data_IF_118409993837
#
_entry.id   IF_118409993837
#
_cell.length_a   1.000
_cell.length_b   1.000
_cell.length_c   1.000
_cell.angle_alpha   90.00
_cell.angle_beta   90.00
_cell.angle_gamma   90.00
#
_symmetry.space_group_name_H-M   'P 1'
#
loop_
_entity.id
_entity.type
_entity.pdbx_description
1 polymer ?
#
# COMPACT_ATOMS: atom_id res chain seq x y z
N UNK A 1 6.29 3.33 19.50
CA UNK A 1 6.46 4.17 20.28
C UNK A 1 6.95 5.69 19.54
N UNK A 2 8.05 4.96 19.04
CA UNK A 2 9.32 6.06 18.45
C UNK A 2 8.27 7.03 17.69
N UNK A 3 7.96 6.56 17.22
CA UNK A 3 6.87 7.46 16.18
C UNK A 3 6.03 8.04 16.28
N UNK A 4 5.16 7.53 17.38
CA UNK A 4 4.36 8.03 18.38
C UNK A 4 4.69 9.48 18.85
N UNK A 5 5.47 9.44 19.71
CA UNK A 5 6.72 10.65 19.95
C UNK A 5 7.03 11.40 18.88
N UNK A 6 7.41 11.19 18.31
CA UNK A 6 7.49 12.39 16.92
C UNK A 6 6.40 13.04 16.43
N UNK A 7 5.02 11.94 16.62
CA UNK A 7 4.17 12.87 16.36
C UNK A 7 3.11 12.00 15.57
N UNK A 8 3.21 11.13 15.01
CA UNK A 8 2.74 10.06 14.45
C UNK A 8 1.10 9.84 14.88
N UNK A 9 0.19 9.92 14.05
CA UNK A 9 -1.06 10.16 14.61
C UNK A 9 -1.59 8.71 13.49
N UNK A 10 -0.81 7.84 12.93
CA UNK A 10 -0.87 6.52 12.46
C UNK A 10 0.15 5.88 12.45
N UNK A 11 -0.01 4.37 13.41
CA UNK A 11 1.28 3.61 12.87
C UNK A 11 0.72 2.35 11.98
N UNK A 12 2.36 1.79 11.62
CA UNK A 12 1.43 0.62 11.04
C UNK A 12 2.67 -0.73 11.62
N UNK A 13 1.54 -2.00 10.96
CA UNK A 13 2.06 -3.20 11.99
C UNK A 13 3.38 -3.78 11.15
N UNK A 14 4.20 -4.59 11.93
CA UNK A 14 5.43 -4.78 11.57
C UNK A 14 5.12 -6.22 10.53
N UNK A 15 3.94 -5.94 9.49
CA UNK A 15 3.43 -7.42 8.10
C UNK A 15 3.71 -7.79 7.40
N UNK A 16 4.51 -6.04 6.72
CA UNK A 16 4.61 -6.37 5.33
C UNK A 16 5.07 -7.20 4.62
N UNK A 17 5.47 -8.03 4.60
CA UNK A 17 6.08 -9.38 4.25
C UNK A 17 5.32 -10.63 5.01
N UNK A 18 4.86 -10.15 5.92
CA UNK A 18 3.84 -11.51 6.79
C UNK A 18 3.14 -12.65 5.93
N UNK A 19 3.21 -13.10 5.81
CA UNK A 19 2.60 -14.45 5.34
C UNK A 19 2.89 -16.17 5.60
N UNK A 20 2.30 -16.95 5.81
CA UNK A 20 2.36 -18.13 6.32
C UNK A 20 3.28 -18.64 5.28
N UNK A 21 3.27 -18.58 3.73
CA UNK A 21 4.14 -19.05 3.30
C UNK A 21 5.53 -18.46 3.23
N UNK A 22 5.97 -17.43 3.42
CA UNK A 22 7.31 -16.47 3.87
C UNK A 22 8.18 -17.34 5.30
N UNK A 23 6.58 -17.12 6.23
CA UNK A 23 7.29 -18.07 7.42
C UNK A 23 7.72 -19.23 7.20
N UNK A 24 7.07 -20.06 6.16
CA UNK A 24 7.48 -21.86 6.23
C UNK A 24 8.71 -21.80 5.20
N UNK A 25 8.33 -20.85 4.01
CA UNK A 25 10.29 -20.67 3.44
C UNK A 25 11.65 -20.71 4.34
N UNK A 26 10.51 -20.28 5.51
CA UNK A 26 11.94 -19.94 6.79
C UNK A 26 12.02 -20.57 7.95
N UNK A 27 10.99 -22.43 7.68
CA UNK A 27 11.09 -23.49 8.53
C UNK A 27 10.57 -23.11 9.53
N UNK A 28 9.45 -21.91 9.08
CA UNK A 28 8.43 -22.16 10.64
C UNK A 28 6.98 -22.67 10.15
N UNK A 29 6.53 -23.27 12.08
CA UNK A 29 5.15 -23.97 11.18
C UNK A 29 4.13 -22.71 10.91
N UNK A 30 2.70 -23.47 10.41
CA UNK A 30 1.78 -22.23 10.05
C UNK A 30 1.44 -21.75 11.49
N UNK A 31 1.14 -22.42 12.39
CA UNK A 31 1.16 -21.98 14.23
C UNK A 31 1.43 -21.07 14.65
N UNK A 32 3.00 -21.06 14.41
CA UNK A 32 4.36 -19.64 14.59
C UNK A 32 4.01 -18.53 13.49
N UNK A 33 3.95 -19.16 12.50
CA UNK A 33 3.50 -18.08 11.60
C UNK A 33 1.97 -17.24 11.98
N UNK A 34 1.17 -17.45 11.96
CA UNK A 34 0.10 -16.92 12.35
C UNK A 34 -0.09 -16.64 13.81
N UNK A 35 0.91 -16.94 14.56
CA UNK A 35 0.63 -16.09 16.07
C UNK A 35 1.70 -15.22 15.81
N UNK A 36 2.65 -14.76 15.36
CA UNK A 36 4.15 -14.15 15.04
C UNK A 36 3.04 -12.88 14.07
N UNK A 37 2.26 -12.93 13.42
CA UNK A 37 1.44 -11.74 12.80
C UNK A 37 0.99 -11.57 13.80
N UNK A 38 -0.45 -11.89 14.05
CA UNK A 38 -1.45 -11.48 15.22
C UNK A 38 -0.30 -10.65 16.42
N UNK A 39 0.82 -11.23 16.86
CA UNK A 39 1.84 -10.46 17.63
C UNK A 39 2.01 -9.00 17.36
N UNK A 40 2.38 -8.75 15.82
CA UNK A 40 2.35 -7.64 15.66
C UNK A 40 1.34 -6.17 15.73
N UNK A 41 -0.11 -7.27 15.83
CA UNK A 41 -1.07 -6.29 15.87
C UNK A 41 -0.79 -5.59 17.47
N UNK A 42 -0.99 -6.42 18.38
CA UNK A 42 -0.95 -6.18 19.55
C UNK A 42 0.55 -5.88 20.19
N UNK A 43 1.84 -5.50 19.69
CA UNK A 43 2.77 -5.20 19.71
C UNK A 43 2.01 -3.61 19.48
N UNK A 44 1.79 -3.54 18.43
CA UNK A 44 1.41 -2.07 18.24
C UNK A 44 0.26 -1.12 18.77
N UNK A 45 -0.70 -2.25 19.13
CA UNK A 45 -1.52 -1.90 20.51
C UNK A 45 -1.07 -1.59 21.58
N UNK A 46 -0.02 -2.26 22.25
CA UNK A 46 0.56 -1.88 23.24
C UNK A 46 1.48 -0.77 23.02
N UNK A 47 1.71 0.13 22.62
CA UNK A 47 2.62 1.30 21.99
C UNK A 47 1.43 2.34 21.81
N UNK A 48 0.03 1.80 21.59
CA UNK A 48 -1.11 3.15 21.31
C UNK A 48 -1.63 2.95 22.43
N UNK A 49 -1.63 2.22 23.31
CA UNK A 49 -2.42 2.33 24.79
C UNK A 49 -1.27 3.00 25.77
N UNK A 50 0.09 2.42 25.49
CA UNK A 50 0.95 3.23 26.31
C UNK A 50 1.34 4.69 25.98
N UNK A 51 1.18 4.97 24.70
CA UNK A 51 1.66 6.67 24.39
C UNK A 51 -0.01 7.56 24.60
N UNK A 52 -1.45 6.68 24.46
CA UNK A 52 -2.27 7.10 25.07
C UNK A 52 -2.53 7.62 26.68
N UNK A 53 -2.00 7.02 27.22
CA UNK A 53 -2.24 6.99 28.81
C UNK A 53 -0.91 8.19 29.08
N UNK A 54 0.04 7.80 28.75
CA UNK A 54 0.98 8.98 28.63
C UNK A 54 0.74 10.44 28.12
N UNK A 55 -0.36 10.44 27.37
CA UNK A 55 -0.70 11.94 26.52
C UNK A 55 -2.17 11.63 26.25
N UNK A 56 -3.15 12.15 27.18
CA UNK A 56 -4.19 11.65 27.07
C UNK A 56 -5.04 12.51 25.91
N UNK A 57 -6.06 12.04 25.62
CA UNK A 57 -7.11 12.78 24.51
C UNK A 57 -6.08 12.79 23.05
N UNK A 58 -5.13 11.87 22.85
CA UNK A 58 -4.70 11.79 21.72
C UNK A 58 -5.42 10.96 20.73
N UNK A 59 -5.29 11.07 19.58
CA UNK A 59 -6.67 9.77 19.06
C UNK A 59 -5.36 9.06 17.93
N UNK A 60 -5.25 8.35 18.06
CA UNK A 60 -4.06 7.29 17.78
C UNK A 60 -4.18 6.18 17.02
N UNK A 61 -4.16 5.84 15.69
CA UNK A 61 -4.65 5.05 14.89
C UNK A 61 -3.56 3.75 14.54
N UNK A 62 -4.13 2.21 14.56
CA UNK A 62 -3.19 1.26 14.03
C UNK A 62 -3.72 0.54 12.58
N UNK A 63 -2.67 0.76 11.65
CA UNK A 63 -2.46 0.42 9.65
C UNK A 63 -2.26 -0.63 9.84
N UNK A 64 -2.97 -1.79 9.14
CA UNK A 64 -2.38 -3.24 9.32
C UNK A 64 -1.92 -3.12 8.20
N UNK A 65 -0.43 -3.70 8.07
CA UNK A 65 0.40 -3.18 6.78
C UNK A 65 0.46 -4.47 5.70
N UNK A 66 0.00 -4.60 4.26
CA UNK A 66 0.17 -5.19 3.65
C UNK A 66 1.09 -5.26 2.37
N UNK A 67 2.10 -5.67 2.58
CA UNK A 67 3.19 -5.59 1.22
C UNK A 67 2.11 -6.35 -0.19
N UNK A 68 3.08 -6.07 -1.24
CA UNK A 68 2.43 -7.11 -2.77
C UNK A 68 2.89 -8.20 -2.12
N UNK A 69 2.58 -9.12 -3.06
CA UNK A 69 3.24 -10.27 -3.62
C UNK A 69 4.69 -10.68 -4.03
N UNK A 70 5.00 -9.53 -4.89
CA UNK A 70 6.59 -9.58 -4.66
C UNK A 70 7.00 -9.37 -3.89
N UNK A 71 7.00 -8.85 -2.80
CA UNK A 71 7.66 -8.92 -1.55
C UNK A 71 7.64 -9.68 -0.41
N UNK A 72 7.47 -11.04 -0.89
CA UNK A 72 7.46 -12.41 -0.33
C UNK A 72 8.28 -13.46 -1.59
N UNK A 73 8.58 -12.72 -2.38
CA UNK A 73 9.80 -13.41 -3.43
C UNK A 73 11.07 -13.64 -3.27
N UNK A 74 11.88 -14.57 -3.25
CA UNK A 74 13.04 -14.05 -3.95
C UNK A 74 13.94 -14.27 -4.72
N UNK A 75 14.40 -13.42 -5.68
CA UNK A 75 14.92 -12.46 -5.41
C UNK A 75 13.10 -11.20 -5.23
N UNK A 76 13.05 -10.46 -4.02
CA UNK A 76 12.20 -9.46 -3.93
C UNK A 76 11.73 -8.85 -5.30
N UNK A 77 9.99 -8.52 -5.58
CA UNK A 77 9.71 -8.09 -6.87
C UNK A 77 8.56 -6.97 -6.72
N UNK A 78 8.49 -6.38 -5.75
CA UNK A 78 7.84 -5.47 -5.35
C UNK A 78 8.11 -3.95 -5.88
N UNK A 79 9.26 -3.73 -6.49
CA UNK A 79 9.56 -2.47 -7.83
C UNK A 79 9.42 -2.85 -9.19
N UNK A 80 9.41 -4.38 -9.61
CA UNK A 80 9.50 -4.81 -10.80
C UNK A 80 8.13 -6.06 -10.98
N UNK A 81 7.22 -6.79 -10.45
CA UNK A 81 6.04 -6.91 -10.51
C UNK A 81 6.34 -8.32 -11.75
N UNK A 82 7.56 -8.75 -11.75
CA UNK A 82 7.61 -10.26 -12.65
C UNK A 82 7.23 -11.22 -11.43
N UNK A 83 6.18 -11.52 -11.31
CA UNK A 83 5.36 -12.37 -10.33
C UNK A 83 5.67 -13.98 -11.31
N UNK A 84 5.67 -15.04 -11.00
CA UNK A 84 5.95 -16.57 -11.17
C UNK A 84 4.66 -16.87 -11.92
N UNK A 85 3.77 -17.78 -12.67
CA UNK A 85 2.67 -18.36 -12.59
C UNK A 85 2.78 -19.13 -11.15
N UNK A 86 1.27 -18.87 -10.39
CA UNK A 86 -0.12 -18.30 -11.36
C UNK A 86 -0.13 -17.04 -10.82
N UNK A 87 1.06 -16.57 -10.13
CA UNK A 87 0.28 -14.43 -9.93
C UNK A 87 0.93 -14.08 -10.85
N UNK A 88 1.91 -14.95 -11.93
CA UNK A 88 1.85 -13.70 -12.86
C UNK A 88 2.38 -14.35 -14.29
N UNK A 89 2.61 -13.84 -15.12
CA UNK A 89 2.75 -14.42 -16.15
C UNK A 89 4.65 -14.84 -16.70
N UNK A 90 5.34 -14.55 -15.88
CA UNK A 90 6.69 -14.79 -15.84
C UNK A 90 7.29 -14.00 -14.29
N UNK A 91 7.95 -15.08 -13.53
CA UNK A 91 8.85 -14.96 -12.76
C UNK A 91 10.81 -14.11 -13.41
N UNK A 92 11.37 -13.80 -12.42
CA UNK A 92 11.96 -12.87 -12.42
C UNK A 92 13.37 -14.28 -12.91
N UNK A 93 14.03 -13.63 -13.83
CA UNK A 93 15.03 -14.71 -14.59
C UNK A 93 16.38 -14.24 -14.81
N UNK A 94 16.65 -12.75 -14.41
CA UNK A 94 18.06 -12.32 -14.93
C UNK A 94 18.10 -12.32 -17.11
N UNK A 95 17.26 -12.01 -17.30
CA UNK A 95 16.89 -12.51 -18.84
C UNK A 95 16.84 -10.64 -19.66
N UNK A 96 16.95 -10.63 -20.87
CA UNK A 96 16.61 -9.20 -21.99
C UNK A 96 14.81 -9.86 -21.97
N UNK A 97 14.47 -10.82 -22.28
CA UNK A 97 13.13 -11.21 -22.60
C UNK A 97 12.14 -11.11 -21.34
N UNK A 98 12.05 -10.45 -20.08
CA UNK A 98 11.50 -10.38 -19.18
C UNK A 98 10.48 -9.60 -19.59
N UNK A 99 9.11 -10.31 -19.18
CA UNK A 99 7.72 -9.21 -19.05
C UNK A 99 7.41 -9.64 -17.89
N UNK A 100 6.35 -8.18 -17.50
CA UNK A 100 5.41 -8.29 -16.53
C UNK A 100 4.35 -8.23 -17.11
N UNK A 101 3.48 -8.20 -17.88
CA UNK A 101 2.38 -8.02 -18.42
C UNK A 101 1.59 -9.72 -19.18
N UNK A 102 0.04 -10.02 -18.97
CA UNK A 102 -0.58 -10.72 -20.22
C UNK A 102 -0.72 -10.35 -21.09
N UNK A 103 -0.08 -11.21 -22.63
CA UNK A 103 -0.43 -10.78 -23.71
C UNK A 103 -2.14 -10.83 -24.31
N UNK A 104 -2.26 -9.84 -24.82
CA UNK A 104 -3.49 -9.66 -25.09
C UNK A 104 -4.59 -10.86 -25.54
N UNK A 105 -4.08 -12.18 -25.62
CA UNK A 105 -4.90 -13.17 -26.04
C UNK A 105 -4.73 -14.24 -24.82
N UNK A 106 -4.01 -13.76 -23.68
CA UNK A 106 -3.93 -14.91 -22.50
C UNK A 106 -4.65 -14.42 -21.80
N UNK A 107 -6.28 -13.72 -21.99
CA UNK A 107 -7.11 -13.30 -20.71
C UNK A 107 -7.53 -14.43 -19.77
N UNK A 108 -7.22 -15.79 -20.18
CA UNK A 108 -7.14 -17.19 -18.67
C UNK A 108 -6.15 -16.83 -17.99
N UNK A 109 -4.77 -16.37 -18.97
CA UNK A 109 -3.59 -16.50 -17.66
C UNK A 109 -3.72 -15.15 -16.34
N UNK A 110 -4.42 -14.28 -16.87
CA UNK A 110 -4.63 -12.87 -16.42
C UNK A 110 -5.41 -13.41 -15.13
N UNK A 111 -6.73 -13.40 -15.65
CA UNK A 111 -7.57 -14.30 -14.55
C UNK A 111 -7.78 -14.97 -13.59
N UNK A 112 -6.81 -16.03 -14.01
CA UNK A 112 -5.87 -17.02 -12.66
C UNK A 112 -4.32 -16.31 -11.79
N UNK A 113 -4.23 -15.29 -12.53
CA UNK A 113 -3.40 -14.42 -11.78
C UNK A 113 -4.08 -13.96 -10.90
N UNK A 114 -5.22 -12.78 -10.99
CA UNK A 114 -5.93 -11.97 -10.57
C UNK A 114 -6.57 -13.13 -9.31
N UNK A 115 -7.29 -14.31 -9.54
CA UNK A 115 -7.61 -15.06 -8.51
C UNK A 115 -6.26 -15.43 -7.65
N UNK A 116 -5.28 -15.78 -7.63
CA UNK A 116 -4.37 -16.55 -7.09
C UNK A 116 -3.70 -15.35 -6.57
N UNK A 117 -3.34 -13.89 -6.95
CA UNK A 117 -3.22 -13.00 -5.45
C UNK A 117 -4.23 -12.77 -5.52
N UNK A 118 -5.40 -12.70 -5.55
CA UNK A 118 -6.95 -12.09 -4.28
C UNK A 118 -6.61 -13.53 -2.98
N UNK A 119 -6.62 -14.79 -3.59
CA UNK A 119 -6.32 -15.85 -2.23
C UNK A 119 -5.23 -15.31 -1.39
N UNK A 120 -4.06 -15.04 -1.84
CA UNK A 120 -2.89 -14.38 -1.07
C UNK A 120 -3.11 -13.52 -0.24
N UNK A 121 -3.68 -12.06 -0.70
CA UNK A 121 -4.09 -11.22 0.28
C UNK A 121 -5.20 -11.59 1.02
N UNK A 122 -6.33 -12.63 0.62
CA UNK A 122 -7.43 -13.21 1.70
C UNK A 122 -7.07 -13.87 2.71
N UNK A 123 -5.75 -15.03 2.57
CA UNK A 123 -5.50 -15.45 3.43
C UNK A 123 -4.37 -15.36 4.72
N UNK A 124 -3.84 -13.67 3.69
CA UNK A 124 -3.22 -13.29 5.04
C UNK A 124 -4.27 -12.20 5.82
N UNK A 125 -5.60 -11.68 5.20
CA UNK A 125 -6.23 -11.01 5.69
C UNK A 125 -6.99 -11.99 7.55
N UNK A 126 -7.76 -13.09 6.48
CA UNK A 126 -8.16 -14.31 7.10
C UNK A 126 -7.43 -14.18 8.66
N UNK A 127 -5.92 -14.37 9.15
CA UNK A 127 -4.99 -14.15 10.15
C UNK A 127 -5.50 -13.13 10.95
N UNK A 128 -5.73 -11.93 10.53
CA UNK A 128 -6.47 -11.19 11.88
C UNK A 128 -7.42 -11.02 11.80
N UNK A 129 -8.76 -11.23 10.75
CA UNK A 129 -10.00 -10.47 11.00
C UNK A 129 -10.86 -12.43 11.60
N UNK A 130 -10.02 -13.09 11.65
CA UNK A 130 -10.88 -14.31 12.35
C UNK A 130 -10.66 -14.18 13.74
N UNK A 131 -9.75 -12.98 14.21
CA UNK A 131 -9.85 -13.21 15.67
C UNK A 131 -10.65 -11.65 15.97
N UNK A 132 -11.74 -11.46 16.96
CA UNK A 132 -12.60 -10.74 16.90
C UNK A 132 -11.94 -9.58 17.79
N UNK A 133 -10.81 -10.03 18.39
CA UNK A 133 -9.99 -9.40 19.10
C UNK A 133 -8.50 -8.52 18.94
N UNK A 134 -7.84 -9.51 17.42
CA UNK A 134 -6.86 -8.49 16.67
C UNK A 134 -7.85 -7.65 15.77
N UNK A 135 -8.85 -8.11 15.30
CA UNK A 135 -9.64 -7.26 14.26
C UNK A 135 -9.94 -5.91 14.92
N UNK A 136 -10.68 -6.35 16.32
CA UNK A 136 -10.80 -4.75 17.14
C UNK A 136 -9.85 -4.18 17.48
N UNK A 137 -8.38 -4.27 17.19
CA UNK A 137 -7.19 -3.60 17.56
C UNK A 137 -6.88 -2.96 16.24
N UNK A 138 -7.39 -3.33 14.90
CA UNK A 138 -7.25 -2.78 14.02
C UNK A 138 -7.84 -1.90 13.43
N UNK A 139 -7.03 -0.72 12.81
CA UNK A 139 -8.50 0.76 12.50
C UNK A 139 -8.23 1.40 11.09
N UNK A 140 -7.50 0.64 10.29
CA UNK A 140 -7.28 0.46 8.67
C UNK A 140 -6.62 -0.60 8.49
N UNK A 141 -6.75 -1.18 7.09
CA UNK A 141 -6.21 -2.03 5.96
C UNK A 141 -5.13 -1.20 4.73
N UNK A 142 -4.23 -1.40 5.10
CA UNK A 142 -2.69 -0.31 4.17
C UNK A 142 -2.17 -1.59 3.25
N UNK A 143 -2.63 -1.53 2.35
CA UNK A 143 -1.83 -2.47 1.43
C UNK A 143 -1.20 -1.14 0.42
N UNK A 144 -0.14 -2.18 0.57
CA UNK A 144 1.02 -0.70 0.21
C UNK A 144 2.28 -1.52 -0.38
N UNK A 145 2.85 -0.36 -0.88
CA UNK A 145 3.97 -1.12 -2.32
C UNK A 145 3.54 -1.60 -3.33
N UNK A 146 2.62 -1.43 -3.68
CA UNK A 146 1.79 -2.31 -5.30
C UNK A 146 2.01 -2.13 -5.95
N UNK A 147 2.76 -3.01 -7.09
CA UNK A 147 3.25 -2.63 -8.39
C UNK A 147 2.25 -2.76 -9.40
N UNK A 148 2.21 -3.50 -9.29
CA UNK A 148 0.59 -3.68 -10.25
C UNK A 148 -0.44 -3.28 -10.46
N UNK A 149 -1.16 -3.12 -11.36
CA UNK A 149 -2.97 -2.66 -11.60
C UNK A 149 -3.49 -4.31 -11.14
N UNK A 150 -3.34 -5.07 -11.86
CA UNK A 150 -3.53 -6.34 -11.40
C UNK A 150 -3.74 -7.26 -10.32
N UNK A 151 -2.97 -6.43 -9.46
CA UNK A 151 -2.92 -6.96 -8.02
C UNK A 151 -3.84 -6.14 -7.35
N UNK A 152 -3.77 -4.36 -7.53
CA UNK A 152 -4.83 -3.65 -7.22
C UNK A 152 -6.25 -4.37 -7.27
N UNK A 153 -6.61 -4.79 -8.38
CA UNK A 153 -7.52 -5.98 -8.78
C UNK A 153 -7.74 -6.69 -7.92
N UNK A 154 -6.79 -7.50 -7.77
CA UNK A 154 -7.12 -8.85 -6.49
C UNK A 154 -7.14 -8.50 -5.11
N UNK A 155 -6.93 -7.34 -4.90
CA UNK A 155 -6.70 -6.48 -3.07
C UNK A 155 -8.27 -6.11 -3.03
N UNK A 156 -9.14 -5.63 -4.64
CA UNK A 156 -10.39 -5.55 -4.08
C UNK A 156 -10.96 -6.93 -4.39
N UNK A 157 -10.49 -7.60 -4.94
CA UNK A 157 -11.23 -9.01 -4.95
C UNK A 157 -11.46 -9.35 -3.20
N UNK A 158 -10.23 -9.46 -2.99
CA UNK A 158 -9.96 -9.86 -1.76
C UNK A 158 -10.53 -10.02 -0.72
N UNK A 159 -11.30 -8.40 -0.22
CA UNK A 159 -12.54 -7.80 0.65
C UNK A 159 -13.19 -8.14 0.26
N UNK A 160 -13.72 -8.14 -0.80
CA UNK A 160 -14.82 -9.02 -1.24
C UNK A 160 -15.31 -10.53 -0.37
N UNK A 161 -13.92 -11.39 -0.82
CA UNK A 161 -14.10 -12.53 -0.09
C UNK A 161 -13.94 -12.68 0.99
N UNK A 162 -13.22 -11.81 1.48
CA UNK A 162 -12.86 -11.87 3.21
C UNK A 162 -14.81 -11.55 3.97
N UNK A 163 -14.81 -10.48 3.51
CA UNK A 163 -16.70 -10.61 4.20
C UNK A 163 -17.14 -11.84 4.04
N UNK A 164 -17.28 -12.70 2.57
CA UNK A 164 -18.21 -13.36 2.33
C UNK A 164 -17.26 -14.63 3.24
N UNK A 165 -16.31 -14.83 3.19
CA UNK A 165 -15.68 -15.83 4.00
C UNK A 165 -16.32 -15.64 5.55
N UNK A 166 -16.11 -14.55 6.21
CA UNK A 166 -16.20 -14.06 7.32
C UNK A 166 -17.85 -14.66 7.85
N UNK A 167 -18.61 -14.17 6.92
CA UNK A 167 -20.08 -14.33 6.88
C UNK A 167 -20.65 -15.70 6.90
N UNK A 168 -19.96 -16.33 5.98
CA UNK A 168 -20.37 -17.79 5.59
C UNK A 168 -19.86 -18.73 7.10
N UNK A 169 -18.81 -18.06 7.61
CA UNK A 169 -18.30 -18.66 9.27
C UNK A 169 -18.79 -18.46 9.92
N UNK A 170 -19.68 -17.59 10.22
CA UNK A 170 -20.70 -16.61 11.32
C UNK A 170 -20.35 -15.53 11.95
N UNK A 171 -19.10 -15.66 11.64
CA UNK A 171 -18.28 -14.03 12.65
C UNK A 171 -18.63 -12.77 11.91
N UNK A 172 -19.38 -11.83 12.43
CA UNK A 172 -19.79 -10.60 12.53
C UNK A 172 -18.12 -9.87 11.59
N UNK A 173 -18.20 -9.40 10.41
CA UNK A 173 -17.69 -8.57 9.49
C UNK A 173 -17.66 -6.90 9.83
N UNK A 174 -16.49 -6.38 10.62
CA UNK A 174 -17.13 -4.94 10.63
C UNK A 174 -15.98 -4.15 9.66
N UNK A 175 -16.17 -3.78 8.69
CA UNK A 175 -15.67 -3.27 7.83
C UNK A 175 -14.75 -1.69 8.06
N UNK A 176 -13.55 -2.41 7.75
CA UNK A 176 -12.22 -0.94 8.27
C UNK A 176 -12.56 -0.27 7.08
N UNK A 177 -12.33 1.22 7.06
CA UNK A 177 -11.71 1.77 6.05
C UNK A 177 -10.05 1.07 5.28
N UNK A 178 -9.63 1.81 4.68
CA UNK A 178 -8.51 0.76 3.79
C UNK A 178 -7.93 1.43 2.53
N UNK A 179 -6.58 1.43 2.42
CA UNK A 179 -5.89 2.10 1.23
C UNK A 179 -5.41 1.34 0.00
N UNK A 180 -5.27 1.43 -1.31
CA UNK A 180 -3.86 0.98 -1.75
C UNK A 180 -3.18 2.07 -1.95
N UNK A 181 -1.57 1.92 -1.90
CA UNK A 181 -0.47 2.78 -2.49
C UNK A 181 0.59 2.03 -3.22
N UNK A 182 0.69 2.38 -3.98
CA UNK A 182 1.58 2.01 -5.29
C UNK A 182 2.63 2.61 -5.38
N UNK A 183 3.76 1.83 -6.19
CA UNK A 183 5.01 2.40 -6.39
C UNK A 183 5.27 2.43 -7.46
N UNK A 184 6.03 3.76 -7.97
CA UNK A 184 6.62 4.22 -9.32
C UNK A 184 7.77 4.60 -9.16
N UNK A 185 8.57 3.29 -9.33
CA UNK A 185 10.08 4.12 -9.61
C UNK A 185 10.37 4.66 -11.14
N UNK A 186 10.94 6.20 -10.73
CA UNK A 186 11.31 6.95 -11.31
C UNK A 186 10.04 7.27 -12.04
N UNK A 187 9.21 7.49 -11.27
CA UNK A 187 8.34 8.34 -11.43
C UNK A 187 6.75 7.13 -12.53
N UNK A 188 6.91 5.96 -12.93
CA UNK A 188 6.23 5.47 -13.33
C UNK A 188 5.77 3.71 -13.00
N UNK A 189 4.83 3.53 -13.64
CA UNK A 189 4.54 2.18 -13.05
C UNK A 189 5.62 1.28 -13.30
N UNK A 190 5.58 0.18 -12.93
CA UNK A 190 6.74 -0.96 -13.19
C UNK A 190 5.80 -1.81 -14.35
N UNK A 191 4.17 -2.10 -13.79
CA UNK A 191 3.23 -2.62 -14.80
C UNK A 191 3.77 -2.02 -16.32
N UNK A 192 3.84 -2.93 -17.35
CA UNK A 192 3.79 -2.98 -18.38
C UNK A 192 2.98 -3.46 -19.18
N UNK A 193 2.33 -2.56 -20.88
CA UNK A 193 1.29 -2.77 -21.35
C UNK A 193 2.12 -3.80 -22.22
N UNK A 194 0.95 -4.45 -23.57
CA UNK A 194 1.71 -5.52 -24.37
C UNK A 194 2.41 -4.95 -25.31
N UNK A 195 2.71 -3.76 -25.53
CA UNK A 195 3.50 -3.13 -26.52
C UNK A 195 4.81 -2.11 -25.64
N UNK A 196 5.20 -3.15 -24.53
CA UNK A 196 6.02 -2.47 -23.53
C UNK A 196 5.83 -1.40 -22.95
N UNK A 197 5.30 -0.53 -22.86
CA UNK A 197 4.80 0.74 -22.65
C UNK A 197 4.30 0.88 -21.18
N UNK A 198 4.97 1.57 -20.00
CA UNK A 198 4.55 1.72 -18.71
C UNK A 198 2.88 2.08 -18.93
N UNK A 199 2.37 1.27 -17.96
CA UNK A 199 1.03 1.33 -17.35
C UNK A 199 0.97 2.96 -17.01
N UNK A 200 -0.60 3.74 -17.15
CA UNK A 200 -0.54 5.18 -16.57
C UNK A 200 -1.09 5.22 -15.23
N UNK A 201 -0.96 6.57 -14.79
CA UNK A 201 -1.66 6.98 -13.48
C UNK A 201 -2.78 7.05 -13.63
N UNK A 202 -3.53 6.84 -14.94
CA UNK A 202 -5.25 6.87 -15.53
C UNK A 202 -5.56 5.18 -15.34
N UNK A 203 -4.70 4.48 -16.05
CA UNK A 203 -4.92 2.81 -15.57
C UNK A 203 -4.55 2.79 -14.10
N UNK A 204 -4.07 3.14 -13.32
CA UNK A 204 -4.18 2.52 -11.93
C UNK A 204 -5.22 3.12 -11.16
N UNK A 205 -5.45 4.49 -11.33
CA UNK A 205 -6.71 5.27 -10.53
C UNK A 205 -7.96 4.47 -11.21
N UNK A 206 -8.06 4.01 -12.04
CA UNK A 206 -9.29 3.55 -13.26
C UNK A 206 -9.35 1.89 -12.65
N UNK A 207 -8.52 1.15 -11.96
CA UNK A 207 -8.58 -0.07 -11.68
C UNK A 207 -8.78 0.17 -9.99
N UNK A 208 -8.56 0.82 -9.49
CA UNK A 208 -8.62 0.96 -8.50
C UNK A 208 -10.48 1.34 -7.82
N UNK A 209 -10.94 2.39 -8.46
CA UNK A 209 -11.65 2.93 -8.79
C UNK A 209 -13.30 2.55 -9.30
N UNK A 210 -12.72 2.38 -10.23
CA UNK A 210 -13.73 1.53 -11.40
C UNK A 210 -14.86 0.40 -10.80
N UNK A 211 -16.45 0.97 -11.02
CA UNK A 211 -17.20 -0.05 -10.34
C UNK A 211 -17.67 -1.47 -11.30
N UNK A 212 -16.62 -1.74 -12.54
CA UNK A 212 -17.08 -3.04 -13.16
C UNK A 212 -16.12 -3.79 -13.38
N UNK A 213 -15.54 -4.63 -13.50
CA UNK A 213 -14.65 -5.86 -14.30
C UNK A 213 -14.53 -5.72 -15.73
N UNK A 214 -13.87 -6.13 -16.31
CA UNK A 214 -13.64 -6.20 -18.09
C UNK A 214 -14.79 -7.18 -17.75
N UNK A 215 -15.02 -8.37 -17.14
CA UNK A 215 -15.92 -9.18 -16.95
C UNK A 215 -17.51 -9.56 -16.73
N UNK A 216 -17.98 -7.92 -16.42
CA UNK A 216 -19.29 -7.66 -16.20
C UNK A 216 -20.06 -7.41 -15.21
N UNK A 217 -19.80 -8.58 -14.01
CA UNK A 217 -20.96 -9.12 -13.07
C UNK A 217 -20.86 -8.92 -11.74
N UNK A 218 -19.93 -7.98 -11.28
CA UNK A 218 -19.55 -7.98 -9.58
C UNK A 218 -18.78 -6.44 -9.47
N UNK A 219 -19.77 -5.60 -8.86
CA UNK A 219 -19.22 -4.80 -8.09
C UNK A 219 -18.12 -4.93 -6.93
N UNK A 220 -17.01 -4.21 -7.13
CA UNK A 220 -15.90 -4.39 -6.43
C UNK A 220 -16.07 -3.11 -5.86
N UNK A 221 -15.61 -3.60 -4.09
CA UNK A 221 -15.65 -2.05 -3.25
C UNK A 221 -14.55 -1.55 -3.47
N UNK A 222 -14.73 -0.40 -3.68
CA UNK A 222 -13.75 1.01 -3.88
C UNK A 222 -13.13 1.16 -2.22
N UNK A 223 -11.58 1.31 -2.26
CA UNK A 223 -11.03 1.65 -1.02
C UNK A 223 -11.24 3.15 -1.16
N UNK A 224 -10.58 3.37 0.64
CA UNK A 224 -11.18 5.10 1.52
C UNK A 224 -10.24 5.51 0.28
N UNK A 225 -9.11 5.18 0.69
CA UNK A 225 -8.10 5.95 0.17
C UNK A 225 -6.97 5.40 -1.45
N UNK A 226 -6.48 6.15 -1.89
CA UNK A 226 -4.99 5.71 -3.30
C UNK A 226 -3.79 6.85 -2.66
N UNK A 227 -3.04 6.11 -2.97
CA UNK A 227 -1.71 6.44 -2.42
C UNK A 227 -0.29 6.30 -3.74
N UNK A 228 0.93 7.18 -3.16
CA UNK A 228 2.14 6.90 -3.32
C UNK A 228 3.38 6.33 -1.71
N UNK A 229 3.90 5.24 -2.27
CA UNK A 229 5.07 5.00 -1.29
C UNK A 229 5.72 4.53 -1.96
N UNK A 230 7.24 4.24 -1.12
CA UNK A 230 8.68 4.01 -1.70
C UNK A 230 8.91 4.26 -2.96
N UNK A 231 8.30 5.91 -3.60
CA UNK A 231 8.75 6.40 -4.11
C UNK A 231 9.57 7.66 -4.35
N UNK A 232 10.75 7.82 -4.94
CA UNK A 232 11.82 8.82 -4.82
C UNK A 232 10.93 10.30 -4.31
N UNK A 233 11.41 11.17 -3.53
CA UNK A 233 10.78 12.62 -3.45
C UNK A 233 10.29 13.68 -4.84
N UNK A 234 11.21 13.65 -5.56
CA UNK A 234 11.55 14.08 -6.87
C UNK A 234 10.40 13.84 -7.51
N UNK A 235 9.83 12.43 -7.62
CA UNK A 235 8.51 12.34 -8.17
C UNK A 235 6.57 12.90 -7.85
N UNK A 236 6.93 12.95 -6.59
CA UNK A 236 5.85 12.99 -5.44
C UNK A 236 4.45 13.96 -6.02
N UNK A 237 5.64 15.09 -6.85
CA UNK A 237 4.59 16.64 -7.07
C UNK A 237 3.69 15.77 -8.29
N UNK A 238 4.61 15.57 -9.32
CA UNK A 238 4.21 15.25 -10.45
C UNK A 238 2.83 14.09 -10.16
N UNK A 239 3.05 13.65 -9.65
CA UNK A 239 2.27 11.65 -9.42
C UNK A 239 0.91 12.16 -8.77
N UNK A 240 1.11 13.41 -7.54
CA UNK A 240 0.13 13.89 -6.99
C UNK A 240 -0.68 14.44 -8.30
N UNK A 241 -0.16 15.55 -9.03
CA UNK A 241 -0.71 16.19 -10.01
C UNK A 241 -1.79 15.20 -10.91
N UNK A 242 -0.94 14.44 -11.51
CA UNK A 242 -1.78 13.25 -12.35
C UNK A 242 -2.84 12.05 -11.85
N UNK A 243 -2.50 12.00 -10.51
CA UNK A 243 -3.37 11.07 -9.84
C UNK A 243 -4.62 12.18 -9.81
N UNK A 244 -4.71 13.46 -9.18
CA UNK A 244 -6.00 14.00 -9.04
C UNK A 244 -6.21 14.62 -10.30
N UNK A 245 -5.59 14.84 -11.36
CA UNK A 245 -6.39 15.42 -12.74
C UNK A 245 -7.48 13.45 -13.40
N UNK A 246 -6.58 12.44 -12.67
CA UNK A 246 -7.24 11.26 -13.13
C UNK A 246 -8.42 10.29 -12.50
N UNK A 247 -8.24 11.00 -10.81
CA UNK A 247 -9.73 11.04 -9.73
C UNK A 247 -10.61 11.68 -11.03
N UNK A 248 -10.44 13.03 -11.44
CA UNK A 248 -11.49 14.06 -11.86
C UNK A 248 -12.25 13.59 -13.38
N UNK A 249 -11.34 12.83 -14.02
CA UNK A 249 -11.86 12.30 -15.49
C UNK A 249 -12.48 10.79 -15.34
N UNK A 250 -12.42 10.59 -13.66
CA UNK A 250 -13.80 9.27 -13.79
C UNK A 250 -14.86 9.41 -13.45
N UNK A 251 -15.77 9.04 -14.30
CA UNK A 251 -17.22 8.87 -14.30
C UNK A 251 -17.93 8.70 -13.11
N UNK A 252 -17.60 8.79 -11.66
CA UNK A 252 -18.55 8.07 -10.65
C UNK A 252 -19.70 9.09 -10.35
N UNK A 253 -20.88 8.06 -9.83
CA UNK A 253 -21.76 8.29 -9.31
C UNK A 253 -21.25 8.60 -7.61
N UNK A 254 -21.73 10.22 -7.33
CA UNK A 254 -21.79 10.29 -5.73
C UNK A 254 -20.47 10.98 -5.31
N UNK A 255 -19.93 11.34 -6.56
CA UNK A 255 -18.63 12.32 -6.32
C UNK A 255 -17.13 11.83 -5.54
N UNK A 256 -16.56 10.39 -6.29
CA UNK A 256 -15.74 10.02 -5.54
C UNK A 256 -14.73 11.26 -4.84
N UNK A 257 -14.30 11.01 -3.89
CA UNK A 257 -13.21 11.92 -3.03
C UNK A 257 -12.43 10.71 -2.11
N UNK A 258 -11.20 10.28 -2.76
CA UNK A 258 -10.78 9.38 -1.91
C UNK A 258 -9.90 10.11 -0.54
N UNK A 259 -9.20 9.15 0.45
CA UNK A 259 -8.32 9.97 0.34
C UNK A 259 -6.69 9.55 -0.28
N UNK A 260 -5.98 10.96 0.03
CA UNK A 260 -4.43 10.94 -0.65
C UNK A 260 -3.57 10.51 0.22
N UNK A 261 -2.64 9.07 0.09
CA UNK A 261 -1.71 8.47 1.14
C UNK A 261 -0.44 9.13 0.26
N UNK A 262 0.66 9.52 0.93
CA UNK A 262 1.81 10.19 0.58
C UNK A 262 2.61 9.45 1.62
N UNK A 263 3.74 8.45 0.98
CA UNK A 263 5.11 8.61 2.41
C UNK A 263 5.72 7.66 1.51
N UNK A 264 6.70 8.59 0.88
CA UNK A 264 7.77 8.30 0.13
C UNK A 264 8.87 8.35 0.72
N UNK A 265 10.23 7.35 0.24
CA UNK A 265 11.26 7.32 0.70
C UNK A 265 12.18 8.72 1.25
N UNK A 266 13.32 8.28 2.28
CA UNK A 266 13.93 9.93 1.97
C UNK A 266 14.55 10.68 1.80
N UNK A 267 14.79 10.34 0.20
CA UNK A 267 15.39 10.33 -0.74
C UNK A 267 17.00 9.36 -0.99
N UNK A 268 17.23 8.99 -0.08
CA UNK A 268 18.36 7.59 0.06
C UNK A 268 18.48 7.44 -1.66
N UNK A 269 19.23 6.70 -2.20
CA UNK A 269 19.38 6.36 -3.15
C UNK A 269 19.73 4.79 -3.16
N UNK A 270 18.81 3.86 -3.99
CA UNK A 270 19.22 2.23 -3.38
C UNK A 270 19.85 1.69 -4.46
N UNK A 271 21.49 1.82 -4.13
CA UNK A 271 22.11 1.01 -5.70
C UNK A 271 21.91 -0.56 -5.62
N UNK A 272 21.39 -0.99 -6.73
CA UNK A 272 21.27 -2.19 -6.96
C UNK A 272 22.18 -2.95 -7.57
N UNK A 273 23.40 -2.67 -8.02
CA UNK A 273 24.70 -3.03 -8.09
C UNK A 273 24.96 -3.73 -7.03
N UNK A 274 25.49 -2.43 -6.12
CA UNK A 274 26.15 -3.10 -5.32
C UNK A 274 25.19 -3.53 -3.49
N UNK A 275 24.07 -3.49 -3.93
CA UNK A 275 23.30 -3.38 -2.58
C UNK A 275 23.03 -2.84 -1.44
N UNK A 276 23.66 -1.58 -1.36
CA UNK A 276 23.83 -0.45 -0.51
C UNK A 276 22.96 1.31 -0.77
N UNK A 277 22.87 1.69 0.48
CA UNK A 277 22.23 2.69 -0.01
C UNK A 277 23.21 3.81 -0.02
N UNK A 278 23.03 4.97 -0.96
CA UNK A 278 23.73 5.87 -1.65
C UNK A 278 23.12 7.18 -0.45
N UNK A 279 23.77 7.60 1.19
CA UNK A 279 22.81 9.22 1.65
C UNK A 279 22.94 9.67 0.89
N UNK A 280 21.95 10.24 1.30
CA UNK A 280 21.15 11.82 0.72
C UNK A 280 21.94 12.82 1.38
N UNK A 281 22.01 13.83 0.71
CA UNK A 281 22.85 14.97 1.72
C UNK A 281 22.09 15.46 2.59
N UNK A 282 22.90 15.83 3.43
CA UNK A 282 22.02 16.56 4.84
C UNK A 282 20.94 17.69 4.72
N UNK A 283 21.38 18.09 3.34
CA UNK A 283 20.56 19.10 2.56
C UNK A 283 19.25 18.77 2.13
N UNK A 284 19.08 17.87 1.22
CA UNK A 284 18.08 16.84 0.57
C UNK A 284 17.46 16.36 1.88
N UNK A 285 17.60 15.93 2.58
CA UNK A 285 16.83 15.24 4.24
C UNK A 285 16.08 16.17 4.94
N UNK A 286 17.12 17.48 4.82
CA UNK A 286 16.30 18.78 5.07
C UNK A 286 15.43 19.45 4.84
N UNK A 287 14.97 18.83 2.82
CA UNK A 287 14.12 19.79 2.57
C UNK A 287 12.99 18.80 2.47
N UNK A 288 13.32 17.57 2.71
CA UNK A 288 12.47 16.58 2.50
C UNK A 288 10.84 16.70 3.09
N UNK A 289 10.51 17.69 4.68
CA UNK A 289 9.29 17.80 5.08
C UNK A 289 8.68 18.82 4.68
N UNK A 290 9.87 19.71 4.08
CA UNK A 290 9.15 21.11 3.56
C UNK A 290 8.53 20.88 2.28
N UNK A 291 9.59 19.98 0.88
CA UNK A 291 8.84 19.54 -0.04
C UNK A 291 7.34 18.70 -0.06
N UNK A 292 7.54 17.58 0.80
CA UNK A 292 6.24 17.42 1.53
C UNK A 292 5.09 18.17 1.61
N UNK A 293 5.76 18.90 2.51
CA UNK A 293 4.36 19.91 2.86
C UNK A 293 3.65 20.44 1.99
N UNK A 294 4.91 21.08 0.84
CA UNK A 294 4.63 22.13 -0.65
C UNK A 294 3.38 21.17 -1.56
N UNK A 295 3.97 19.56 -1.59
CA UNK A 295 2.63 18.70 -2.13
C UNK A 295 1.69 18.78 -1.58
N UNK A 296 1.27 18.95 -0.37
CA UNK A 296 0.12 18.64 0.11
C UNK A 296 -0.58 19.54 0.31
N UNK A 297 -0.02 20.82 0.74
CA UNK A 297 -0.59 22.03 0.33
C UNK A 297 -1.52 22.40 -1.16
N UNK A 298 -0.54 21.93 -1.96
CA UNK A 298 -1.44 22.14 -3.11
C UNK A 298 -1.90 21.40 -3.61
N UNK A 299 -1.96 20.07 -3.36
CA UNK A 299 -3.32 18.98 -3.33
C UNK A 299 -4.47 19.31 -2.54
N UNK A 300 -4.22 20.40 -1.32
CA UNK A 300 -5.60 20.89 -1.00
C UNK A 300 -6.23 21.50 -1.62
N UNK A 301 -5.80 22.63 -2.40
CA UNK A 301 -5.95 23.41 -3.22
C UNK A 301 -7.76 22.82 -3.47
N UNK A 302 -8.56 24.56 -4.19
CA UNK A 302 -10.00 23.82 -5.09
C UNK A 302 -9.19 23.65 -6.37
N UNK A 303 -8.15 24.05 -6.72
CA UNK A 303 -7.61 23.91 -8.34
C UNK A 303 -7.48 21.84 -8.41
N UNK A 304 -7.42 21.28 -6.95
CA UNK A 304 -7.82 19.49 -7.17
C UNK A 304 -8.99 19.24 -6.68
N UNK A 305 -9.46 19.93 -5.77
CA UNK A 305 -10.68 19.63 -4.91
C UNK A 305 -11.54 18.20 -4.88
N UNK A 306 -10.48 16.77 -5.28
CA UNK A 306 -10.75 16.38 -5.39
C UNK A 306 -10.73 15.27 -4.09
N UNK A 307 -9.62 15.12 -3.36
CA UNK A 307 -9.35 14.56 -1.95
C UNK A 307 -10.29 15.06 -0.77
N UNK A 308 -10.72 13.99 0.26
CA UNK A 308 -11.26 14.48 1.45
C UNK A 308 -10.29 14.09 2.79
N UNK A 309 -9.40 13.71 2.49
CA UNK A 309 -8.25 14.09 3.48
C UNK A 309 -6.71 13.25 3.21
N UNK A 310 -5.76 13.47 3.89
CA UNK A 310 -4.61 12.99 3.62
C UNK A 310 -3.92 12.19 4.70
N UNK A 311 -3.16 11.22 4.58
CA UNK A 311 -2.17 10.66 5.22
C UNK A 311 -0.80 10.69 4.81
N UNK A 312 0.07 11.24 5.81
CA UNK A 312 1.37 11.99 4.83
C UNK A 312 2.23 11.11 5.70
N UNK A 313 3.35 10.82 6.04
CA UNK A 313 4.31 9.82 6.65
C UNK A 313 5.82 10.01 5.48
N UNK A 314 6.83 8.49 5.52
CA UNK A 314 7.39 8.36 5.24
C UNK A 314 7.82 6.79 4.92
N UNK A 315 8.70 6.23 3.83
CA UNK A 315 8.93 4.81 3.73
C UNK A 315 10.07 4.64 3.78
N UNK A 316 11.19 4.33 3.24
CA UNK A 316 12.15 3.42 3.46
C UNK A 316 13.44 5.20 3.96
N UNK A 317 14.07 4.91 4.66
CA UNK A 317 15.38 5.20 5.49
C UNK A 317 14.54 6.92 6.47
N UNK A 318 13.37 6.93 6.11
CA UNK A 318 12.41 7.95 7.04
C UNK A 318 12.37 7.37 8.66
N UNK A 319 13.48 8.60 9.64
CA UNK A 319 13.49 8.15 10.78
C UNK A 319 12.22 9.08 11.58
N UNK A 320 12.18 8.93 12.70
CA UNK A 320 11.29 9.59 14.09
C UNK A 320 11.59 11.24 14.08
N UNK A 321 12.65 11.45 13.53
CA UNK A 321 13.22 12.73 13.16
C UNK A 321 12.73 13.26 12.16
N UNK A 322 12.46 12.54 10.84
CA UNK A 322 11.93 13.80 9.92
C UNK A 322 10.40 13.66 10.01
N UNK A 323 9.86 12.53 10.99
CA UNK A 323 8.16 12.55 11.31
C UNK A 323 7.87 13.96 11.95
N UNK A 324 8.84 13.95 13.34
CA UNK A 324 8.70 15.14 13.52
C UNK A 324 8.57 16.33 13.35
N UNK A 325 9.46 16.28 12.06
CA UNK A 325 9.90 17.75 10.88
C UNK A 325 8.63 17.88 10.35
N UNK A 326 8.37 17.10 10.07
CA UNK A 326 6.81 16.88 9.21
C UNK A 326 5.72 17.30 10.23
N UNK A 327 5.36 16.95 11.15
CA UNK A 327 4.68 17.35 11.87
C UNK A 327 4.28 18.29 12.12
N UNK A 328 5.49 19.47 12.63
CA UNK A 328 5.86 20.81 12.86
C UNK A 328 5.13 21.60 11.47
N UNK A 329 5.75 21.05 10.53
CA UNK A 329 5.63 21.25 9.08
C UNK A 329 4.27 21.61 8.41
N UNK A 330 3.56 20.59 8.03
CA UNK A 330 2.46 20.27 7.92
C UNK A 330 0.99 20.77 8.90
N UNK A 331 1.20 20.26 9.95
CA UNK A 331 0.29 20.47 11.25
C UNK A 331 0.96 21.35 11.89
N UNK A 332 0.81 23.14 11.68
CA UNK A 332 1.43 23.75 12.93
C UNK A 332 0.03 24.22 13.61
N UNK A 333 0.37 23.13 15.31
CA UNK A 333 -0.78 23.67 16.17
C UNK A 333 -1.70 22.39 16.70
N UNK A 334 -1.58 21.44 16.08
CA UNK A 334 -1.99 19.71 16.60
C UNK A 334 -0.72 19.66 17.60
#
# INVERSE_FOLDING_TARGET
MAFLRAGARIIMTSTYQAAVTTFKKAGYSKIVATDTMVKSVHLANEARETFVHENPGQDVKIALSLGPFGATLSPPQEFAGYYPPPYGPMGYLQSDDMYNSFRTDDTEGEEKSIEALARFHLERLLVFARDPETWGMIDIVAFETVPLVREAFAIRKAMVDLKNTLTAEGIEFVQKPWWISFVLPGGQSPQKTNEGQCKTVLDIVYTTFSARMASGDRELPRPSGIGINCTAPEFISGLVDEYAHAIKSLDTPGCLRPWLIIYPDAGDVYDILTRSWLVASKDAKHSWAVDLKNVVHAAQTEQYGVWSGFVVGGCCRTGPDLIQRLKELVFPGD
#
